data_IF_188953655623
#
_entry.id   IF_188953655623
#
_cell.length_a   1.000
_cell.length_b   1.000
_cell.length_c   1.000
_cell.angle_alpha   90.00
_cell.angle_beta   90.00
_cell.angle_gamma   90.00
#
_symmetry.space_group_name_H-M   'P 1'
#
loop_
_entity.id
_entity.type
_entity.pdbx_description
1 polymer ?
#
# COMPACT_ATOMS: atom_id res chain seq x y z
N UNK A 1 -14.51 3.53 47.55
CA UNK A 1 -13.76 2.46 47.07
C UNK A 1 -14.22 2.13 45.55
N UNK A 2 -16.03 2.33 45.60
CA UNK A 2 -16.49 1.66 44.20
C UNK A 2 -16.25 3.42 43.27
N UNK A 3 -16.01 4.16 43.74
CA UNK A 3 -15.87 5.17 42.41
C UNK A 3 -14.39 4.92 41.70
N UNK A 4 -13.34 4.37 42.88
CA UNK A 4 -11.55 4.30 41.78
C UNK A 4 -12.10 2.95 41.75
N UNK A 5 -12.59 2.15 41.94
CA UNK A 5 -12.74 0.55 40.80
C UNK A 5 -13.38 1.20 39.91
N UNK A 6 -14.27 1.78 39.37
CA UNK A 6 -14.92 2.52 38.22
C UNK A 6 -13.56 2.83 37.62
N UNK A 7 -12.88 3.87 38.17
CA UNK A 7 -11.94 4.63 37.13
C UNK A 7 -10.77 3.60 36.68
N UNK A 8 -10.37 2.45 37.59
CA UNK A 8 -9.32 1.47 36.81
C UNK A 8 -9.82 0.84 36.22
N UNK A 9 -11.34 0.59 36.49
CA UNK A 9 -11.60 -1.00 34.98
C UNK A 9 -11.98 0.55 33.42
N UNK A 10 -12.64 1.50 33.81
CA UNK A 10 -12.69 2.36 32.46
C UNK A 10 -11.15 2.94 31.88
N UNK A 11 -9.75 2.72 32.72
CA UNK A 11 -8.73 3.15 32.11
C UNK A 11 -8.01 1.54 31.07
N UNK A 12 -8.47 0.87 31.95
CA UNK A 12 -7.94 -0.58 31.73
C UNK A 12 -8.79 -0.63 30.16
N UNK A 13 -9.70 -0.20 29.85
CA UNK A 13 -10.67 -0.64 28.57
C UNK A 13 -9.80 0.44 27.41
N UNK A 14 -9.09 2.17 28.03
CA UNK A 14 -8.61 2.72 26.86
C UNK A 14 -7.14 2.02 26.53
N UNK A 15 -6.28 1.90 27.44
CA UNK A 15 -5.43 0.98 27.31
C UNK A 15 -4.66 -0.11 26.13
N UNK A 16 -6.20 -0.52 25.92
CA UNK A 16 -6.21 -1.70 24.54
C UNK A 16 -6.41 -0.65 22.92
N UNK A 17 -6.45 0.27 23.00
CA UNK A 17 -6.60 0.98 22.21
C UNK A 17 -5.04 1.24 20.88
N UNK A 18 -4.05 1.28 21.64
CA UNK A 18 -3.06 1.59 21.25
C UNK A 18 -2.18 0.26 20.93
N UNK A 19 -2.48 -0.04 19.97
CA UNK A 19 -1.55 -1.07 19.16
C UNK A 19 -2.20 -1.53 17.62
N UNK A 20 -2.76 -0.74 16.58
CA UNK A 20 -3.19 -0.70 15.58
C UNK A 20 -2.47 0.07 14.59
N UNK A 21 -0.79 0.34 15.18
CA UNK A 21 -0.63 0.53 14.31
C UNK A 21 0.35 -0.94 13.79
N UNK A 22 -0.34 -1.04 12.83
CA UNK A 22 0.50 -2.20 12.18
C UNK A 22 1.13 -1.86 10.71
N UNK A 23 2.44 -1.21 11.28
CA UNK A 23 3.37 -0.82 10.57
C UNK A 23 3.64 -2.22 9.94
N UNK A 24 3.55 -2.98 8.87
CA UNK A 24 2.96 -4.21 8.66
C UNK A 24 4.51 -3.86 7.91
N UNK A 25 5.53 -4.14 8.17
CA UNK A 25 7.07 -4.43 7.56
C UNK A 25 7.14 -5.82 7.12
N UNK A 26 6.28 -5.76 5.78
CA UNK A 26 6.20 -6.94 4.76
C UNK A 26 7.64 -6.61 3.76
N UNK A 27 8.08 -7.97 3.77
CA UNK A 27 8.75 -7.81 2.33
C UNK A 27 8.18 -6.90 1.30
N UNK A 28 8.92 -6.09 0.56
CA UNK A 28 8.39 -5.15 -0.49
C UNK A 28 8.35 -6.40 -1.64
N UNK A 29 7.19 -5.86 -2.67
CA UNK A 29 7.48 -6.58 -4.04
C UNK A 29 8.21 -5.94 -4.60
N UNK A 30 8.70 -7.17 -5.91
CA UNK A 30 10.09 -6.84 -6.71
C UNK A 30 10.00 -7.29 -7.94
N UNK A 31 9.97 -6.58 -9.63
CA UNK A 31 9.90 -6.98 -10.50
C UNK A 31 10.74 -5.88 -11.26
N UNK A 32 11.22 -6.76 -12.56
CA UNK A 32 12.39 -5.73 -13.52
C UNK A 32 12.04 -6.01 -14.48
N UNK A 33 12.54 -4.80 -15.08
CA UNK A 33 11.77 -4.94 -16.69
C UNK A 33 13.38 -4.06 -17.03
N UNK A 34 14.23 -4.65 -17.89
CA UNK A 34 15.35 -4.03 -18.50
C UNK A 34 15.95 -3.31 -17.50
N UNK A 35 16.35 -1.84 -17.89
CA UNK A 35 16.78 -1.27 -16.23
C UNK A 35 16.26 -0.42 -15.70
N UNK A 36 15.02 -1.11 -15.67
CA UNK A 36 13.89 -0.04 -14.64
C UNK A 36 13.67 -1.46 -13.24
N UNK A 37 13.96 -1.31 -11.98
CA UNK A 37 12.93 -1.70 -10.79
C UNK A 37 12.00 -1.21 -10.06
N UNK A 38 10.97 -2.30 -10.14
CA UNK A 38 9.15 -1.68 -9.73
C UNK A 38 9.41 -2.12 -7.98
N UNK A 39 9.44 -1.40 -7.14
CA UNK A 39 9.38 -1.43 -5.49
C UNK A 39 8.19 -1.63 -5.40
N UNK A 40 7.48 -2.13 -4.58
CA UNK A 40 5.73 -2.48 -4.03
C UNK A 40 5.73 -2.48 -2.64
N UNK A 41 5.98 -1.38 -2.00
CA UNK A 41 5.77 -1.43 -0.60
C UNK A 41 5.17 -0.21 0.36
N UNK A 42 4.14 -0.83 1.00
CA UNK A 42 3.11 -0.05 1.94
C UNK A 42 2.62 1.22 0.97
N UNK A 43 2.65 2.08 1.51
CA UNK A 43 1.34 3.05 0.30
C UNK A 43 1.84 3.69 -1.38
N UNK A 44 3.02 3.04 -1.25
CA UNK A 44 3.57 3.25 -2.74
C UNK A 44 4.06 2.22 -3.50
N UNK A 45 3.98 2.51 -4.61
CA UNK A 45 4.96 1.92 -5.70
C UNK A 45 5.76 2.35 -6.63
N UNK A 46 7.37 2.46 -6.38
CA UNK A 46 7.83 3.00 -7.21
C UNK A 46 9.30 2.27 -8.30
N UNK A 47 8.92 3.22 -9.28
CA UNK A 47 10.36 2.88 -10.26
C UNK A 47 11.67 2.96 -10.33
N UNK A 48 13.07 2.65 -10.31
CA UNK A 48 14.06 2.64 -10.05
C UNK A 48 15.06 2.71 -11.06
N UNK A 49 15.94 3.51 -11.50
CA UNK A 49 16.51 2.94 -12.99
C UNK A 49 17.62 2.43 -11.83
N UNK A 50 18.25 0.87 -12.60
CA UNK A 50 19.59 0.48 -12.18
C UNK A 50 20.72 0.93 -11.83
N UNK A 51 20.81 1.57 -13.33
CA UNK A 51 22.10 2.48 -13.56
C UNK A 51 22.59 3.39 -12.84
N UNK A 52 21.30 4.10 -12.33
CA UNK A 52 21.91 5.79 -11.47
C UNK A 52 21.08 5.47 -9.99
N UNK A 53 20.46 4.74 -9.83
CA UNK A 53 19.82 4.78 -9.04
C UNK A 53 18.90 5.38 -8.31
N UNK A 54 18.20 6.13 -9.06
CA UNK A 54 17.13 7.62 -9.47
C UNK A 54 15.94 6.79 -9.10
N UNK A 55 14.50 7.20 -8.57
CA UNK A 55 13.68 7.46 -8.83
C UNK A 55 13.08 7.56 -10.20
N UNK A 56 12.53 7.38 -10.97
CA UNK A 56 12.19 7.62 -12.12
C UNK A 56 10.60 8.13 -12.25
N UNK A 57 9.60 6.96 -11.08
CA UNK A 57 8.75 7.83 -10.69
C UNK A 57 7.89 7.45 -9.56
N UNK A 58 6.79 7.54 -8.88
CA UNK A 58 6.07 6.96 -8.19
C UNK A 58 4.34 6.76 -8.19
N UNK A 59 3.94 5.68 -7.70
CA UNK A 59 2.70 5.75 -7.96
C UNK A 59 1.92 5.28 -6.33
N UNK A 60 0.66 5.66 -6.27
CA UNK A 60 0.36 6.92 -6.63
C UNK A 60 1.24 7.83 -6.67
N UNK A 61 1.01 9.41 -7.17
CA UNK A 61 1.36 10.75 -7.16
C UNK A 61 1.41 11.24 -5.87
N UNK A 62 -0.10 11.46 -5.65
CA UNK A 62 -0.42 12.12 -4.42
C UNK A 62 -0.32 10.83 -3.66
N UNK A 63 -0.07 10.88 -1.83
CA UNK A 63 -0.17 9.96 -1.15
C UNK A 63 -1.36 9.60 -0.81
N UNK A 64 -1.93 8.44 -0.79
CA UNK A 64 -3.07 7.42 -0.29
C UNK A 64 -3.18 6.79 0.79
N UNK A 65 -3.30 7.25 2.32
CA UNK A 65 -3.29 6.46 3.19
C UNK A 65 -3.90 4.61 3.38
N UNK A 66 -4.80 4.72 2.61
CA UNK A 66 -5.55 3.53 2.50
C UNK A 66 -5.26 2.14 1.77
N UNK A 67 -4.03 2.67 1.24
CA UNK A 67 -3.30 1.83 -0.44
C UNK A 67 -2.25 0.90 0.59
N UNK A 68 -2.44 -0.32 0.33
CA UNK A 68 -1.00 -0.80 1.19
C UNK A 68 -0.64 -2.37 -0.35
N UNK A 69 0.55 -1.96 -0.74
CA UNK A 69 1.24 -2.65 -2.22
C UNK A 69 2.11 -3.04 -1.38
N UNK A 70 2.13 -4.71 -1.36
CA UNK A 70 2.88 -5.39 -1.36
C UNK A 70 3.52 -6.90 -1.87
N UNK A 71 2.40 -6.61 -2.78
CA UNK A 71 2.38 -7.97 -3.88
C UNK A 71 3.73 -7.52 -5.03
N UNK A 72 3.94 -8.61 -5.65
CA UNK A 72 5.20 -8.39 -6.58
C UNK A 72 4.48 -7.64 -8.02
N UNK A 73 4.31 -6.75 -8.43
CA UNK A 73 3.94 -5.85 -9.80
C UNK A 73 4.08 -7.39 -10.75
N UNK A 74 2.80 -6.97 -11.78
CA UNK A 74 3.00 -8.07 -12.65
C UNK A 74 3.05 -7.17 -14.13
N UNK A 75 3.99 -7.68 -14.79
CA UNK A 75 4.34 -7.12 -15.96
C UNK A 75 4.00 -8.01 -17.19
N UNK A 76 3.52 -7.11 -18.14
CA UNK A 76 2.77 -7.82 -19.38
C UNK A 76 3.14 -6.75 -20.52
N UNK A 77 3.81 -6.71 -21.45
CA UNK A 77 3.93 -5.27 -22.15
C UNK A 77 4.18 -4.29 -21.78
N UNK A 78 3.30 -3.57 -22.21
CA UNK A 78 3.29 -1.45 -21.96
C UNK A 78 2.42 -1.61 -20.49
N UNK A 79 1.84 -2.47 -19.98
CA UNK A 79 1.37 -2.56 -18.50
C UNK A 79 1.65 -3.09 -17.44
N UNK A 80 1.71 -2.37 -16.31
CA UNK A 80 2.03 -2.64 -15.10
C UNK A 80 0.54 -3.07 -14.33
N UNK A 81 0.21 -4.17 -13.25
CA UNK A 81 -0.39 -4.94 -13.24
C UNK A 81 -0.18 -4.10 -11.52
N UNK A 82 -0.46 -3.64 -10.58
CA UNK A 82 -0.54 -3.73 -8.80
C UNK A 82 -1.86 -4.36 -8.41
N UNK A 83 -1.47 -4.90 -7.26
CA UNK A 83 -2.57 -5.70 -6.37
C UNK A 83 -2.32 -4.78 -4.66
N UNK A 84 -3.16 -3.78 -4.67
CA UNK A 84 -3.21 -3.55 -3.56
C UNK A 84 -4.26 -4.73 -2.12
N UNK A 85 -4.13 -4.37 -0.96
CA UNK A 85 -4.71 -5.09 0.06
C UNK A 85 -6.02 -4.74 0.04
N UNK A 86 -6.34 -3.44 -0.63
CA UNK A 86 -7.47 -2.30 -0.62
C UNK A 86 -8.05 -2.21 0.58
N UNK A 87 -8.79 -1.02 1.06
CA UNK A 87 -9.45 -0.57 1.96
C UNK A 87 -10.53 -1.28 2.99
N UNK A 88 -10.04 -1.79 3.95
CA UNK A 88 -10.52 -2.41 4.59
C UNK A 88 -12.27 -2.07 5.18
N UNK A 89 -13.56 -2.12 4.82
CA UNK A 89 -14.63 -1.79 5.24
C UNK A 89 -14.57 -1.45 6.74
N UNK A 90 -15.65 -0.40 7.02
CA UNK A 90 -15.17 0.30 8.22
C UNK A 90 -15.25 -0.81 9.83
N UNK A 91 -15.05 -0.35 10.59
CA UNK A 91 -15.23 -0.86 11.87
C UNK A 91 -16.08 -2.16 12.06
N UNK A 92 -17.49 -1.86 11.34
CA UNK A 92 -18.25 -2.75 11.44
C UNK A 92 -18.80 -3.78 10.28
N UNK A 93 -17.82 -3.01 9.20
CA UNK A 93 -18.23 -4.32 8.09
C UNK A 93 -16.74 -4.61 7.47
N UNK A 94 -15.53 -4.98 7.50
CA UNK A 94 -14.64 -5.46 7.53
C UNK A 94 -14.74 -6.49 5.87
N UNK A 95 -14.94 -5.39 4.74
CA UNK A 95 -14.58 -6.15 3.75
C UNK A 95 -12.72 -5.78 3.37
N UNK A 96 -12.38 -6.86 2.87
CA UNK A 96 -11.20 -6.68 2.42
C UNK A 96 -11.80 -7.01 0.60
N UNK A 97 -11.47 -5.62 -0.02
CA UNK A 97 -11.28 -5.91 -1.28
C UNK A 97 -10.27 -5.75 -1.87
N UNK A 98 -9.39 -6.65 -2.82
CA UNK A 98 -8.46 -6.99 -3.08
C UNK A 98 -8.41 -5.29 -4.24
N UNK A 99 -7.95 -4.46 -4.49
CA UNK A 99 -7.69 -3.86 -5.53
C UNK A 99 -6.74 -3.88 -6.56
N UNK A 100 -7.13 -3.92 -7.99
CA UNK A 100 -5.73 -4.10 -8.80
C UNK A 100 -5.95 -2.98 -9.77
N UNK A 101 -4.55 -2.57 -10.18
CA UNK A 101 -4.87 -1.32 -10.64
C UNK A 101 -3.50 -1.27 -11.82
N UNK A 102 -4.44 -1.38 -13.34
CA UNK A 102 -3.35 -1.51 -14.15
C UNK A 102 -3.32 -0.05 -15.05
N UNK A 103 -1.52 0.24 -15.16
CA UNK A 103 -0.79 1.48 -15.56
C UNK A 103 -0.35 0.57 -16.80
N UNK A 104 -0.37 2.05 -17.67
CA UNK A 104 0.18 1.79 -18.92
C UNK A 104 1.34 2.92 -18.24
N UNK A 105 3.02 1.96 -18.80
CA UNK A 105 4.10 1.75 -18.59
C UNK A 105 4.32 2.94 -19.62
N UNK A 106 4.50 4.55 -19.41
CA UNK A 106 4.58 5.38 -20.48
C UNK A 106 6.33 5.74 -20.74
N UNK A 107 6.90 4.48 -20.33
CA UNK A 107 8.81 4.70 -20.35
C UNK A 107 8.82 5.86 -19.16
N UNK A 108 9.81 6.72 -19.83
CA UNK A 108 10.34 7.44 -18.51
C UNK A 108 9.66 8.23 -17.52
N UNK A 109 8.32 8.51 -17.97
CA UNK A 109 7.04 9.18 -17.10
C UNK A 109 6.40 8.72 -16.17
N UNK A 110 5.71 9.61 -15.29
CA UNK A 110 4.52 9.09 -14.33
C UNK A 110 3.15 8.05 -15.36
N UNK A 111 3.13 6.81 -14.44
CA UNK A 111 2.04 5.82 -15.24
C UNK A 111 0.88 6.89 -15.06
N UNK A 112 0.39 6.66 -16.25
CA UNK A 112 -0.91 6.83 -16.12
C UNK A 112 -1.96 5.76 -16.39
N UNK A 113 -3.32 5.94 -15.21
CA UNK A 113 -4.38 5.12 -14.57
C UNK A 113 -5.01 4.58 -16.17
N UNK A 114 -4.63 3.20 -16.38
CA UNK A 114 -5.35 2.21 -17.24
C UNK A 114 -6.64 1.75 -17.06
N UNK A 115 -7.03 1.01 -15.88
CA UNK A 115 -8.14 0.59 -15.29
C UNK A 115 -7.99 -0.14 -13.58
N UNK A 116 -9.10 0.47 -12.97
CA UNK A 116 -8.94 -0.43 -11.69
C UNK A 116 -10.63 -0.62 -11.51
N UNK A 117 -9.88 -1.88 -10.59
CA UNK A 117 -11.96 -2.77 -10.52
C UNK A 117 -12.17 -2.11 -9.12
N UNK A 118 -11.47 -0.89 -8.38
CA UNK A 118 -12.09 -0.64 -6.89
C UNK A 118 -13.37 0.00 -7.32
#
# INVERSE_FOLDING_TARGET
>A
MTRLLLLVVFASLFLTACSRALNNGSWPGLSVDGDLVYVARGTDVRAVNIADRQEIWKYPAEPRAQLNFFARPALDGDQIFLGDYGASGGFFSPAVIVSVYALNNGGAGAPSDGWTNA
#
